data_IF_554511824428
#
_entry.id   IF_554511824428
#
_cell.length_a   1.000
_cell.length_b   1.000
_cell.length_c   1.000
_cell.angle_alpha   90.00
_cell.angle_beta   90.00
_cell.angle_gamma   90.00
#
_symmetry.space_group_name_H-M   'P 1'
#
loop_
_entity.id
_entity.type
_entity.pdbx_description
1 polymer ?
#
# COMPACT_ATOMS: atom_id res chain seq x y z
N UNK A 1 -17.67 3.76 -17.74
CA UNK A 1 -16.61 4.61 -16.76
C UNK A 1 -17.36 4.52 -15.64
N UNK A 2 -16.27 3.20 -14.57
CA UNK A 2 -16.78 3.25 -13.17
C UNK A 2 -17.25 4.76 -12.33
N UNK A 3 -17.99 4.81 -11.77
CA UNK A 3 -18.45 5.66 -10.53
C UNK A 3 -17.04 5.90 -9.57
N UNK A 4 -16.45 6.61 -9.10
CA UNK A 4 -14.62 7.27 -8.49
C UNK A 4 -15.27 7.70 -7.04
N UNK A 5 -15.21 6.62 -6.37
CA UNK A 5 -15.69 7.35 -5.22
C UNK A 5 -14.57 7.90 -4.14
N UNK A 6 -13.27 7.23 -4.62
CA UNK A 6 -12.08 8.22 -4.20
C UNK A 6 -12.04 9.65 -4.51
N UNK A 7 -12.64 10.32 -5.62
CA UNK A 7 -12.66 11.32 -6.12
C UNK A 7 -14.13 12.13 -5.74
N UNK A 8 -14.95 11.07 -5.35
CA UNK A 8 -16.01 12.05 -5.02
C UNK A 8 -16.12 12.35 -3.56
N UNK A 9 -15.66 11.31 -2.67
CA UNK A 9 -15.33 11.52 -1.20
C UNK A 9 -14.49 12.58 -1.28
N UNK A 10 -13.28 12.67 -1.40
CA UNK A 10 -12.65 13.84 -1.73
C UNK A 10 -13.24 15.00 -1.84
N UNK A 11 -13.58 15.53 -2.54
CA UNK A 11 -14.81 16.56 -3.29
C UNK A 11 -15.64 16.72 -2.21
N UNK A 12 -16.72 15.70 -1.76
CA UNK A 12 -17.22 16.05 0.04
C UNK A 12 -16.68 16.63 0.67
N UNK A 13 -15.47 15.98 1.09
CA UNK A 13 -14.85 16.30 2.26
C UNK A 13 -14.31 17.82 2.63
N UNK A 14 -13.93 18.50 1.01
CA UNK A 14 -13.63 19.29 0.85
C UNK A 14 -14.63 20.53 1.16
N UNK A 15 -16.26 20.18 0.55
CA UNK A 15 -17.33 20.56 0.66
C UNK A 15 -17.67 21.15 1.93
N UNK A 16 -18.09 19.72 2.73
CA UNK A 16 -18.78 19.57 3.87
C UNK A 16 -17.66 19.98 5.40
N UNK A 17 -16.56 19.23 5.29
CA UNK A 17 -15.51 19.33 6.22
C UNK A 17 -14.82 20.59 5.67
N UNK A 18 -15.25 21.86 5.86
CA UNK A 18 -13.62 22.66 5.50
C UNK A 18 -12.46 23.23 6.58
N UNK A 19 -13.42 23.19 7.83
CA UNK A 19 -12.21 23.14 8.90
C UNK A 19 -11.17 21.90 9.23
N UNK A 20 -11.61 20.65 8.35
CA UNK A 20 -10.71 19.43 8.44
C UNK A 20 -9.16 19.66 8.85
N UNK A 21 -8.47 19.46 9.83
CA UNK A 21 -6.81 19.74 9.44
C UNK A 21 -6.58 21.05 8.89
N UNK A 22 -7.32 22.38 9.11
CA UNK A 22 -6.66 23.50 8.83
C UNK A 22 -5.63 23.86 9.41
N UNK A 23 -4.94 23.20 10.70
CA UNK A 23 -3.97 23.66 11.15
C UNK A 23 -2.65 23.91 10.40
N UNK A 24 -2.44 22.66 9.38
CA UNK A 24 -1.50 22.66 8.82
C UNK A 24 -1.74 23.75 7.44
N UNK A 25 -0.83 23.96 6.41
CA UNK A 25 -0.77 24.02 5.31
C UNK A 25 -1.51 23.56 4.41
N UNK A 26 -2.28 24.17 3.44
CA UNK A 26 -3.15 23.84 2.11
C UNK A 26 -2.31 22.49 1.36
N UNK A 27 -1.08 22.34 1.04
CA UNK A 27 -0.45 20.92 0.43
C UNK A 27 -0.62 19.85 1.26
N UNK A 28 0.04 20.34 2.50
CA UNK A 28 -0.05 18.72 3.97
C UNK A 28 -1.54 18.62 4.15
N UNK A 29 -2.36 19.75 4.71
CA UNK A 29 -3.63 19.19 4.76
C UNK A 29 -4.32 18.05 3.54
N UNK A 30 -3.79 18.95 2.40
CA UNK A 30 -4.85 17.87 0.98
C UNK A 30 -4.00 16.70 1.10
N UNK A 31 -3.04 16.30 0.82
CA UNK A 31 -2.02 15.30 1.06
C UNK A 31 -3.32 14.32 2.26
N UNK A 32 -2.92 14.82 3.73
CA UNK A 32 -3.79 14.13 4.64
C UNK A 32 -4.87 13.53 4.53
N UNK A 33 -5.91 14.80 4.11
CA UNK A 33 -7.11 14.67 3.88
C UNK A 33 -6.87 13.31 2.63
N UNK A 34 -6.68 13.27 1.32
CA UNK A 34 -6.37 12.26 0.44
C UNK A 34 -6.19 11.13 0.96
N UNK A 35 -4.96 10.76 2.09
CA UNK A 35 -4.40 9.87 2.90
C UNK A 35 -6.20 9.12 3.89
N UNK A 36 -6.42 10.27 4.52
CA UNK A 36 -7.19 9.62 5.20
C UNK A 36 -8.44 8.95 4.37
N UNK A 37 -8.85 9.95 3.51
CA UNK A 37 -10.11 9.00 2.78
C UNK A 37 -9.71 7.91 1.78
N UNK A 38 -8.43 7.79 1.76
CA UNK A 38 -7.59 6.15 1.16
C UNK A 38 -8.11 5.45 1.86
N UNK A 39 -7.33 5.85 2.94
CA UNK A 39 -7.35 4.88 4.53
C UNK A 39 -8.63 4.16 4.84
N UNK A 40 -9.82 4.96 4.96
CA UNK A 40 -11.08 5.44 5.18
C UNK A 40 -11.75 4.09 4.37
N UNK A 41 -11.88 4.54 3.24
CA UNK A 41 -12.44 4.16 1.80
C UNK A 41 -12.27 2.43 1.78
N UNK A 42 -10.44 2.38 1.55
CA UNK A 42 -9.86 1.15 1.47
C UNK A 42 -10.52 0.35 3.00
N UNK A 43 -10.22 0.55 3.83
CA UNK A 43 -11.13 -0.16 5.47
C UNK A 43 -12.91 -0.82 4.90
N UNK A 44 -13.47 0.29 4.51
CA UNK A 44 -15.07 0.14 4.11
C UNK A 44 -14.70 -1.16 3.13
N UNK A 45 -13.85 -0.95 1.78
CA UNK A 45 -14.13 -2.25 1.05
C UNK A 45 -13.77 -3.47 1.63
N UNK A 46 -12.49 -3.61 2.60
CA UNK A 46 -12.30 -4.56 3.31
C UNK A 46 -13.14 -5.65 4.04
N UNK A 47 -13.91 -4.49 4.90
CA UNK A 47 -15.24 -5.16 5.77
C UNK A 47 -16.03 -5.69 4.86
N UNK A 48 -16.59 -4.88 3.47
CA UNK A 48 -17.33 -5.50 2.34
C UNK A 48 -16.61 -6.97 2.36
N UNK A 49 -15.63 -6.91 2.01
CA UNK A 49 -15.22 -8.11 1.72
C UNK A 49 -15.28 -9.52 3.06
N UNK A 50 -15.33 -8.93 4.10
CA UNK A 50 -15.71 -10.21 5.26
C UNK A 50 -16.81 -10.08 5.40
N UNK A 51 -17.50 -8.94 5.85
CA UNK A 51 -18.79 -9.24 6.12
C UNK A 51 -20.00 -8.17 5.44
N UNK A 52 -20.43 -8.31 4.16
CA UNK A 52 -21.26 -7.35 3.27
C UNK A 52 -22.54 -6.96 4.15
N UNK A 53 -23.34 -7.89 4.93
CA UNK A 53 -24.46 -7.77 5.63
C UNK A 53 -24.24 -6.32 6.49
N UNK A 54 -23.38 -6.96 7.14
CA UNK A 54 -23.07 -6.21 8.77
C UNK A 54 -22.74 -4.69 8.06
N UNK A 55 -21.69 -4.73 6.96
CA UNK A 55 -21.45 -3.26 6.57
C UNK A 55 -22.48 -2.64 5.96
N UNK A 56 -23.21 -2.80 5.09
CA UNK A 56 -24.66 -2.33 4.52
C UNK A 56 -25.37 -2.15 5.75
N UNK A 57 -25.57 -2.66 6.63
CA UNK A 57 -26.77 -2.08 7.68
C UNK A 57 -25.70 -1.18 8.70
N UNK A 58 -24.73 -1.04 8.89
CA UNK A 58 -23.78 -0.27 9.29
C UNK A 58 -23.79 1.42 8.68
N UNK A 59 -23.95 0.98 7.36
CA UNK A 59 -24.06 2.35 6.57
C UNK A 59 -25.18 3.17 6.76
N UNK A 60 -26.43 2.03 6.70
CA UNK A 60 -27.73 2.37 6.98
C UNK A 60 -27.80 3.53 8.20
N UNK A 61 -27.47 2.39 9.37
CA UNK A 61 -28.10 2.84 10.81
C UNK A 61 -26.50 4.18 11.30
N UNK A 62 -25.29 4.01 10.50
CA UNK A 62 -24.50 4.76 10.89
C UNK A 62 -24.17 5.43 12.50
N UNK A 63 -24.17 4.38 12.80
CA UNK A 63 -23.67 3.70 14.66
C UNK A 63 -22.41 4.63 14.92
N UNK A 64 -22.27 5.46 15.55
CA UNK A 64 -20.72 6.48 16.30
C UNK A 64 -20.16 5.50 16.68
N UNK A 65 -20.64 4.63 17.82
CA UNK A 65 -19.44 3.69 17.98
C UNK A 65 -19.16 2.61 17.26
N UNK A 66 -19.37 2.37 16.61
CA UNK A 66 -18.54 1.62 15.16
C UNK A 66 -17.51 2.55 14.24
N UNK A 67 -18.23 4.09 14.09
CA UNK A 67 -17.27 4.42 13.44
C UNK A 67 -15.81 4.77 14.86
N UNK A 68 -16.28 4.79 15.59
CA UNK A 68 -15.18 5.34 16.52
C UNK A 68 -14.52 3.65 16.52
N UNK A 69 -15.21 2.82 16.72
CA UNK A 69 -13.94 1.49 16.76
C UNK A 69 -13.12 1.40 15.84
N UNK A 70 -13.67 1.36 14.43
CA UNK A 70 -13.06 1.41 12.98
C UNK A 70 -11.67 1.95 13.87
N UNK A 71 -12.18 3.73 13.38
CA UNK A 71 -11.11 4.56 13.20
C UNK A 71 -9.91 3.97 14.61
N UNK A 72 -10.45 4.05 15.19
CA UNK A 72 -9.74 3.64 16.78
C UNK A 72 -8.41 2.33 16.37
N UNK A 73 -9.09 1.07 15.29
CA UNK A 73 -8.85 0.47 14.56
C UNK A 73 -7.31 0.37 13.93
N UNK A 74 -7.88 1.28 12.73
CA UNK A 74 -7.14 1.77 12.07
C UNK A 74 -5.72 2.60 12.41
N UNK A 75 -6.33 3.54 13.73
CA UNK A 75 -4.68 4.62 14.58
C UNK A 75 -3.90 3.78 15.34
N UNK A 76 -4.56 2.61 15.77
CA UNK A 76 -3.71 1.57 16.59
C UNK A 76 -3.23 0.52 15.78
N UNK A 77 -3.21 0.02 14.79
CA UNK A 77 -2.61 -0.55 13.26
C UNK A 77 -1.45 -0.68 13.88
N UNK A 78 -0.61 -2.06 13.82
CA UNK A 78 1.14 -2.01 13.46
C UNK A 78 1.38 -1.29 12.50
N UNK A 79 0.47 -1.62 11.08
CA UNK A 79 1.11 -1.15 9.80
C UNK A 79 0.99 0.88 9.50
N UNK A 80 0.00 1.05 11.05
CA UNK A 80 -0.04 2.80 10.74
C UNK A 80 1.11 3.16 10.85
N UNK A 81 1.79 4.06 9.71
CA UNK A 81 2.47 4.85 9.76
C UNK A 81 2.23 6.69 9.19
N UNK A 82 1.18 7.30 9.78
CA UNK A 82 0.77 8.25 9.43
C UNK A 82 1.36 9.00 10.62
N UNK A 83 1.96 10.50 10.12
CA UNK A 83 2.87 11.64 10.72
C UNK A 83 1.78 12.46 11.54
N UNK A 84 0.42 11.85 11.82
CA UNK A 84 -0.48 13.00 12.26
C UNK A 84 -0.54 12.10 14.11
N UNK A 85 -0.71 12.96 14.98
CA UNK A 85 -0.83 12.24 16.46
C UNK A 85 -1.80 11.35 16.27
N UNK A 86 -1.68 10.49 17.21
CA UNK A 86 -2.78 9.05 17.44
C UNK A 86 -4.57 9.97 17.44
N UNK A 87 -4.29 10.68 18.40
CA UNK A 87 -5.90 11.33 18.83
C UNK A 87 -6.56 12.30 17.54
N UNK A 88 -5.73 13.06 16.75
CA UNK A 88 -6.01 13.81 15.65
C UNK A 88 -5.82 12.79 14.45
N UNK A 89 -5.23 11.79 14.50
CA UNK A 89 -5.26 10.82 13.36
C UNK A 89 -7.01 9.93 13.64
N UNK A 90 -7.26 9.47 14.82
CA UNK A 90 -8.32 9.03 15.23
C UNK A 90 -9.94 10.18 14.79
N UNK A 91 -9.99 11.22 15.40
CA UNK A 91 -10.64 11.80 15.18
C UNK A 91 -10.41 12.49 13.63
N UNK A 92 -9.93 12.51 13.06
CA UNK A 92 -10.42 12.83 11.62
C UNK A 92 -10.60 11.51 10.48
N UNK A 93 -9.77 10.49 10.96
CA UNK A 93 -10.41 9.23 10.70
C UNK A 93 -12.19 8.85 10.94
N UNK A 94 -12.13 9.07 11.99
CA UNK A 94 -13.81 9.20 12.71
C UNK A 94 -15.07 10.47 11.72
N UNK A 95 -14.55 11.71 11.46
CA UNK A 95 -15.12 12.56 10.86
C UNK A 95 -15.48 11.87 9.09
N UNK A 96 -14.22 11.79 8.47
CA UNK A 96 -14.17 11.25 7.59
C UNK A 96 -15.16 10.27 6.89
N UNK A 97 -14.87 8.83 8.04
CA UNK A 97 -15.38 7.61 8.01
C UNK A 97 -17.01 7.69 7.82
N UNK A 98 -17.80 8.78 9.32
CA UNK A 98 -18.75 9.58 9.56
C UNK A 98 -19.73 10.10 7.87
N UNK A 99 -18.63 10.71 6.98
CA UNK A 99 -18.84 11.33 5.90
C UNK A 99 -19.10 10.74 4.79
N UNK A 100 -18.23 9.29 4.52
CA UNK A 100 -18.03 8.55 3.60
C UNK A 100 -19.61 7.68 3.73
N UNK A 101 -20.04 7.11 5.10
CA UNK A 101 -21.02 6.39 5.28
C UNK A 101 -22.43 6.78 4.38
N UNK A 102 -22.28 8.43 5.42
CA UNK A 102 -23.43 9.45 4.81
C UNK A 102 -23.98 9.20 3.33
N UNK A 103 -22.75 9.65 2.54
CA UNK A 103 -22.64 9.72 1.44
C UNK A 103 -22.96 8.33 0.66
N UNK A 104 -22.19 7.29 1.18
CA UNK A 104 -23.00 5.81 0.54
C UNK A 104 -24.30 5.28 0.51
N UNK A 105 -25.07 6.08 1.74
CA UNK A 105 -26.41 5.76 2.35
C UNK A 105 -26.88 7.07 1.44
N UNK A 106 -26.90 7.61 0.83
CA UNK A 106 -27.49 9.04 -0.30
C UNK A 106 -27.77 8.18 -1.66
N UNK A 107 -26.15 7.64 -1.38
CA UNK A 107 -26.02 6.66 -3.64
C UNK A 107 -27.34 5.94 -3.00
N UNK A 108 -26.95 4.90 -1.79
CA UNK A 108 -27.85 3.86 -2.26
C UNK A 108 -29.75 4.36 -2.28
N UNK A 109 -29.81 5.20 -1.58
CA UNK A 109 -31.34 5.68 -1.41
C UNK A 109 -31.57 6.28 -2.90
N UNK A 110 -30.71 6.97 -3.85
CA UNK A 110 -30.84 7.78 -4.96
C UNK A 110 -31.24 6.32 -6.07
N UNK A 111 -29.95 5.78 -5.89
CA UNK A 111 -29.33 4.87 -7.03
C UNK A 111 -30.73 3.50 -6.92
N UNK A 112 -31.17 3.35 -5.49
CA UNK A 112 -32.04 2.12 -5.10
C UNK A 112 -30.66 0.91 -5.59
N UNK A 113 -29.74 0.97 -5.29
CA UNK A 113 -28.94 -0.21 -5.40
C UNK A 113 -29.01 -1.48 -4.39
N UNK A 114 -29.16 -1.55 -3.39
CA UNK A 114 -29.65 -2.02 -2.42
C UNK A 114 -27.84 -2.85 -2.22
N UNK A 115 -27.98 -4.04 -1.14
CA UNK A 115 -26.42 -4.86 -0.92
C UNK A 115 -26.00 -4.81 -2.35
N UNK A 116 -26.69 -5.31 -2.90
CA UNK A 116 -25.37 -6.10 -4.04
C UNK A 116 -24.94 -5.33 -5.22
N UNK A 117 -25.79 -4.20 -5.39
CA UNK A 117 -25.48 -2.79 -6.14
C UNK A 117 -24.36 -2.31 -5.28
N UNK A 118 -24.61 -1.89 -4.38
CA UNK A 118 -23.44 -0.86 -3.48
C UNK A 118 -22.40 -2.03 -3.04
N UNK A 119 -22.48 -3.42 -3.36
CA UNK A 119 -20.69 -4.18 -3.21
C UNK A 119 -20.44 -4.22 -4.36
N UNK A 120 -20.89 -4.13 -5.34
CA UNK A 120 -20.67 -3.83 -6.89
C UNK A 120 -19.69 -2.47 -6.96
N UNK A 121 -20.44 -1.31 -6.63
CA UNK A 121 -19.91 0.21 -6.23
C UNK A 121 -18.26 0.20 -5.32
N UNK A 122 -19.20 -0.32 -4.54
CA UNK A 122 -17.62 -0.76 -3.22
C UNK A 122 -16.45 -1.38 -3.82
N UNK A 123 -16.28 -2.46 -4.35
CA UNK A 123 -15.24 -2.98 -4.77
C UNK A 123 -15.28 -2.86 -5.93
N UNK A 124 -15.49 -2.33 -7.18
CA UNK A 124 -15.14 -1.77 -8.05
C UNK A 124 -14.29 -0.25 -8.01
N UNK A 125 -14.17 0.20 -6.52
CA UNK A 125 -13.06 1.27 -6.45
C UNK A 125 -11.67 1.03 -5.79
N UNK A 126 -11.35 -0.73 -5.66
CA UNK A 126 -9.67 -1.24 -5.64
C UNK A 126 -9.26 -0.05 -6.62
N UNK A 127 -9.41 -0.34 -7.97
CA UNK A 127 -8.79 0.42 -9.21
C UNK A 127 -8.81 1.45 -9.21
N UNK A 128 -9.72 2.28 -8.43
CA UNK A 128 -9.51 3.95 -8.41
C UNK A 128 -9.02 4.04 -7.15
N UNK A 129 -8.46 2.99 -6.26
CA UNK A 129 -7.36 3.18 -4.98
C UNK A 129 -6.19 3.36 -5.48
N UNK A 130 -6.07 2.07 -6.20
CA UNK A 130 -4.68 2.01 -6.59
C UNK A 130 -3.94 3.01 -7.00
N UNK A 131 -2.08 3.71 -6.86
CA UNK A 131 -1.99 4.60 -7.05
C UNK A 131 -1.84 5.64 -5.90
N UNK A 132 -2.98 5.88 -4.92
CA UNK A 132 -3.71 7.10 -4.23
C UNK A 132 -2.72 7.54 -2.55
N UNK A 133 -2.27 6.14 -2.12
CA UNK A 133 -1.78 6.30 -0.95
C UNK A 133 -0.86 5.28 -0.62
N UNK A 134 -0.01 5.55 0.06
CA UNK A 134 1.63 4.65 0.25
C UNK A 134 0.94 3.61 0.77
N UNK A 135 2.03 2.44 0.85
CA UNK A 135 1.65 1.01 1.07
C UNK A 135 1.40 0.73 2.68
N UNK A 136 1.21 1.80 3.91
CA UNK A 136 1.13 1.27 5.17
C UNK A 136 -0.57 1.69 4.58
N UNK A 137 -0.92 2.70 3.78
CA UNK A 137 -2.59 2.27 3.85
C UNK A 137 -2.94 0.93 3.60
N UNK A 138 -2.43 0.66 2.53
CA UNK A 138 -2.89 -0.77 1.66
C UNK A 138 -2.59 -2.06 2.97
N UNK A 139 -1.45 -1.97 3.91
CA UNK A 139 -0.96 -2.91 4.44
C UNK A 139 -1.85 -2.74 5.94
N UNK A 140 -2.58 -1.58 6.48
CA UNK A 140 -3.50 -1.86 7.33
C UNK A 140 -4.80 -1.92 7.13
N UNK A 141 -5.28 -1.78 5.94
CA UNK A 141 -6.82 -2.40 5.59
C UNK A 141 -6.62 -3.83 4.90
N UNK A 142 -5.59 -4.74 4.94
CA UNK A 142 -5.17 -6.08 4.37
C UNK A 142 -5.69 -5.69 2.81
N UNK A 143 -5.68 -4.78 2.38
CA UNK A 143 -5.58 -4.86 0.61
C UNK A 143 -4.01 -4.65 -0.12
N UNK A 144 -3.35 -5.68 -0.04
CA UNK A 144 -2.22 -6.29 -0.43
C UNK A 144 -2.03 -6.34 -2.07
N UNK A 145 -2.90 -6.31 -2.46
CA UNK A 145 -2.94 -6.13 -4.21
C UNK A 145 -2.28 -4.61 -4.72
N UNK A 146 -3.25 -3.62 -3.79
CA UNK A 146 -2.33 -2.11 -3.99
C UNK A 146 -1.46 -1.99 -3.31
N UNK A 147 -0.56 -2.63 -3.24
CA UNK A 147 0.97 -2.47 -2.85
C UNK A 147 2.01 -2.11 -3.69
N UNK A 148 2.82 -1.08 -3.49
CA UNK A 148 3.34 -0.67 -5.14
C UNK A 148 2.94 -0.03 -6.02
N UNK A 149 1.43 0.56 -5.91
CA UNK A 149 0.87 1.12 -7.26
C UNK A 149 0.81 2.36 -7.12
N UNK A 150 1.48 3.27 -5.94
CA UNK A 150 1.83 4.58 -6.66
C UNK A 150 3.32 4.30 -6.49
N UNK A 151 3.04 5.68 -8.11
CA UNK A 151 4.31 5.48 -9.15
C UNK A 151 5.35 6.14 -8.30
N UNK A 152 6.50 5.97 -8.12
CA UNK A 152 7.85 6.47 -7.84
C UNK A 152 8.29 7.15 -8.67
N UNK A 153 8.12 8.47 -8.58
CA UNK A 153 8.70 9.63 -8.84
C UNK A 153 10.46 8.85 -9.82
N UNK A 154 10.27 8.48 -10.82
CA UNK A 154 11.60 8.72 -11.79
C UNK A 154 12.13 9.65 -11.53
N UNK A 155 13.37 9.46 -11.01
CA UNK A 155 14.35 10.92 -11.39
C UNK A 155 14.81 10.26 -12.93
N UNK A 156 14.72 12.13 -13.53
CA UNK A 156 15.25 11.85 -14.91
C UNK A 156 16.50 11.01 -15.01
N UNK A 157 17.04 10.44 -15.18
CA UNK A 157 18.36 9.65 -15.01
C UNK A 157 18.43 10.45 -16.59
N UNK A 158 18.89 11.28 -16.40
CA UNK A 158 19.02 12.36 -17.99
C UNK A 158 20.38 11.26 -18.58
N UNK A 159 19.28 10.96 -19.95
CA UNK A 159 20.47 9.99 -21.05
C UNK A 159 21.56 10.82 -21.10
N UNK A 160 21.64 12.15 -21.18
CA UNK A 160 22.90 12.74 -21.95
C UNK A 160 24.06 12.59 -20.57
N UNK A 161 23.67 12.34 -18.36
CA UNK A 161 24.81 11.88 -17.95
C UNK A 161 24.61 10.38 -18.39
N UNK A 162 23.59 9.68 -18.61
CA UNK A 162 24.08 8.28 -18.59
C UNK A 162 25.26 7.75 -19.57
N UNK A 163 25.00 8.52 -20.91
CA UNK A 163 26.13 8.51 -22.24
C UNK A 163 26.97 9.30 -21.85
N UNK A 164 27.14 10.52 -20.96
CA UNK A 164 28.63 10.80 -21.00
C UNK A 164 29.57 9.69 -19.43
N UNK A 165 28.83 9.04 -18.84
CA UNK A 165 29.84 8.15 -17.74
C UNK A 165 30.21 7.01 -19.04
N UNK A 166 28.89 6.38 -20.07
CA UNK A 166 29.45 5.06 -20.88
C UNK A 166 30.57 5.72 -21.46
N UNK A 167 30.86 6.99 -22.54
CA UNK A 167 31.63 7.55 -22.89
C UNK A 167 32.72 7.90 -22.21
N UNK A 168 33.08 7.92 -20.69
CA UNK A 168 33.70 8.42 -20.03
C UNK A 168 34.80 7.09 -19.56
N UNK A 169 33.75 5.97 -18.80
CA UNK A 169 34.63 4.77 -18.99
C UNK A 169 34.74 3.83 -20.90
N UNK A 170 34.32 4.29 -21.57
CA UNK A 170 34.53 3.39 -23.13
C UNK A 170 36.22 4.72 -23.28
N UNK A 171 36.25 5.94 -22.97
CA UNK A 171 37.56 6.31 -24.25
C UNK A 171 38.61 6.07 -22.58
N UNK A 172 38.39 5.77 -21.12
CA UNK A 172 39.71 5.26 -20.14
C UNK A 172 39.83 4.04 -20.80
N UNK A 173 39.49 3.40 -21.64
CA UNK A 173 39.97 2.06 -22.24
C UNK A 173 40.84 2.53 -23.28
N UNK A 174 40.90 3.66 -23.83
CA UNK A 174 41.84 3.95 -24.97
C UNK A 174 43.05 4.98 -25.13
N UNK A 175 43.46 5.19 -23.81
CA UNK A 175 44.87 5.34 -22.92
C UNK A 175 45.34 5.07 -21.60
N UNK A 176 45.73 3.59 -21.81
CA UNK A 176 47.09 3.04 -21.40
C UNK A 176 47.78 2.51 -22.31
N UNK A 177 49.06 2.60 -22.85
CA UNK A 177 49.87 2.20 -23.70
C UNK A 177 50.44 1.28 -22.69
N UNK A 178 50.49 0.04 -22.90
CA UNK A 178 51.65 -1.48 -22.38
C UNK A 178 51.57 -1.28 -20.52
N UNK A 179 51.36 -1.46 -19.59
CA UNK A 179 51.41 -2.01 -18.61
C UNK A 179 50.37 -3.43 -17.94
N UNK A 180 50.62 -4.63 -18.33
CA UNK A 180 50.79 -5.77 -17.66
C UNK A 180 49.03 -6.10 -17.34
N UNK A 181 48.44 -6.53 -17.78
CA UNK A 181 47.07 -7.22 -17.75
C UNK A 181 47.01 -8.52 -16.50
N UNK A 182 46.81 -7.71 -14.96
CA UNK A 182 46.74 -8.61 -14.20
C UNK A 182 45.04 -8.97 -14.14
N UNK A 183 44.93 -10.23 -14.37
CA UNK A 183 43.43 -10.46 -14.52
C UNK A 183 42.87 -10.51 -13.24
N UNK A 184 41.99 -9.30 -13.22
CA UNK A 184 40.94 -9.26 -12.20
C UNK A 184 39.90 -10.12 -12.31
N UNK A 185 39.86 -11.82 -12.02
CA UNK A 185 39.21 -12.16 -11.39
C UNK A 185 38.42 -12.17 -11.02
N UNK A 186 36.97 -12.27 -11.34
CA UNK A 186 35.58 -12.08 -10.81
C UNK A 186 35.81 -12.53 -9.08
N UNK A 187 35.38 -11.59 -8.25
CA UNK A 187 36.14 -11.88 -7.12
C UNK A 187 34.83 -12.90 -6.30
N UNK A 188 34.51 -13.99 -6.97
CA UNK A 188 33.17 -15.40 -6.33
C UNK A 188 33.45 -15.36 -5.00
N UNK A 189 32.45 -15.28 -4.08
CA UNK A 189 32.82 -15.18 -2.47
C UNK A 189 33.30 -16.97 -2.20
N UNK A 190 34.79 -16.81 -1.73
CA UNK A 190 34.79 -18.03 -1.11
C UNK A 190 34.34 -19.09 -0.21
N UNK A 191 33.44 -18.69 0.17
CA UNK A 191 31.97 -19.15 0.86
C UNK A 191 31.08 -19.89 0.01
N UNK A 192 30.75 -19.67 -1.54
CA UNK A 192 29.63 -20.31 -1.90
C UNK A 192 30.37 -22.07 -2.28
N UNK A 193 32.21 -21.61 -2.41
CA UNK A 193 32.73 -23.15 -2.81
C UNK A 193 32.75 -24.28 -1.46
N UNK A 194 32.59 -23.75 -0.02
CA UNK A 194 32.75 -23.99 1.25
C UNK A 194 31.31 -24.56 1.62
N UNK A 195 30.15 -24.02 1.28
CA UNK A 195 29.03 -24.03 1.49
C UNK A 195 28.27 -25.48 0.37
N UNK A 196 28.52 -25.13 -0.55
CA UNK A 196 28.27 -26.40 -1.16
C UNK A 196 27.94 -27.79 -0.90
N UNK A 197 29.79 -28.52 -0.25
CA UNK A 197 29.78 -29.90 0.22
C UNK A 197 29.06 -29.90 1.51
N UNK A 198 28.85 -28.88 2.19
CA UNK A 198 27.87 -28.84 3.56
C UNK A 198 26.25 -29.46 3.42
N UNK A 199 25.88 -28.51 2.66
CA UNK A 199 24.73 -28.61 2.04
C UNK A 199 24.41 -29.85 1.74
N UNK A 200 25.14 -30.83 0.61
CA UNK A 200 25.20 -31.54 0.15
C UNK A 200 24.99 -32.69 1.23
N UNK A 201 25.69 -32.77 1.77
CA UNK A 201 26.44 -33.99 3.02
C UNK A 201 25.02 -33.92 4.14
N UNK A 202 24.73 -32.48 4.38
CA UNK A 202 22.97 -32.33 5.08
C UNK A 202 22.55 -33.41 4.74
N UNK A 203 22.15 -33.07 3.14
CA UNK A 203 20.57 -33.71 2.43
C UNK A 203 21.11 -35.20 2.76
N UNK A 204 22.18 -35.57 2.48
CA UNK A 204 21.99 -37.16 2.39
C UNK A 204 21.96 -37.60 3.82
N UNK A 205 22.33 -36.77 4.83
CA UNK A 205 22.09 -37.61 6.57
C UNK A 205 21.06 -37.87 6.36
N UNK A 206 19.80 -36.46 6.03
CA UNK A 206 18.28 -36.52 6.31
C UNK A 206 17.81 -37.38 5.41
N UNK A 207 18.55 -37.80 4.27
CA UNK A 207 17.59 -39.00 3.63
C UNK A 207 18.19 -40.12 4.41
N UNK A 208 19.64 -40.76 4.82
CA UNK A 208 19.99 -41.88 5.49
C UNK A 208 18.82 -42.05 7.06
N UNK A 209 18.99 -40.88 7.19
CA UNK A 209 18.04 -41.08 8.61
C UNK A 209 16.78 -41.46 8.42
N UNK A 210 16.11 -40.89 7.36
CA UNK A 210 14.85 -41.09 7.00
C UNK A 210 14.74 -42.88 6.38
N UNK A 211 15.49 -42.83 6.02
CA UNK A 211 15.69 -44.82 5.55
C UNK A 211 15.61 -45.71 6.74
N UNK A 212 16.76 -45.58 7.78
CA UNK A 212 17.00 -45.81 8.84
C UNK A 212 15.56 -46.26 9.60
N UNK A 213 14.70 -45.22 9.99
CA UNK A 213 13.49 -44.80 10.60
C UNK A 213 12.29 -45.90 10.08
N UNK A 214 12.36 -46.05 8.52
CA UNK A 214 11.41 -46.83 8.07
C UNK A 214 11.90 -48.58 8.29
N UNK A 215 13.09 -48.60 8.77
CA UNK A 215 13.80 -49.81 8.43
C UNK A 215 13.70 -51.00 10.04
N UNK A 216 13.63 -49.84 10.89
CA UNK A 216 13.84 -49.96 12.13
C UNK A 216 12.06 -50.17 12.75
#
# INVERSE_FOLDING_TARGET
MAFDLVQYFAAQIKLQKPSLLKQYNAVDRDQYIQEINALSLGKLVSLWREDNQKLYQEIDHQDELYIQEIARRLTTSPHNQSPLSKTELEQNISEVLALQLTELKQLDQTGNFGNKGLGELLLGQIEHLSGQADDWVWSTNDLIELKGSKPIPQEELSLEASMKEFNQMVQQHTHDDHQNIELVEAIVPTWSKVLEPIVAIAILAILWCSVTQLFA
#
